data_IF_354093501598
#
_entry.id   IF_354093501598
#
_cell.length_a   1.000
_cell.length_b   1.000
_cell.length_c   1.000
_cell.angle_alpha   90.00
_cell.angle_beta   90.00
_cell.angle_gamma   90.00
#
_symmetry.space_group_name_H-M   'P 1'
#
loop_
_entity.id
_entity.type
_entity.pdbx_description
1 polymer ?
#
# COMPACT_ATOMS: atom_id res chain seq x y z
N UNK A 1 33.66 -18.94 19.06
CA UNK A 1 32.95 -19.01 20.27
C UNK A 1 31.48 -18.40 19.78
N UNK A 2 29.91 -18.32 19.94
CA UNK A 2 28.98 -17.45 19.69
C UNK A 2 28.91 -16.94 20.63
N UNK A 3 28.86 -15.42 20.58
CA UNK A 3 28.98 -14.58 21.29
C UNK A 3 26.95 -14.69 21.35
N UNK A 4 26.83 -14.39 22.58
CA UNK A 4 25.56 -14.28 23.52
C UNK A 4 25.05 -13.24 24.10
N UNK A 5 23.60 -12.45 23.79
CA UNK A 5 23.65 -11.48 24.90
C UNK A 5 22.28 -11.52 25.39
N UNK A 6 21.93 -11.22 26.88
CA UNK A 6 21.17 -11.02 27.40
C UNK A 6 19.72 -10.58 26.99
N UNK A 7 20.21 -8.91 26.47
CA UNK A 7 19.06 -8.40 25.78
C UNK A 7 19.77 -7.78 24.60
N UNK A 8 18.84 -7.37 23.53
CA UNK A 8 19.56 -6.85 21.60
C UNK A 8 18.25 -5.40 21.99
N UNK A 9 18.81 -4.37 21.53
CA UNK A 9 18.25 -3.29 21.28
C UNK A 9 18.99 -2.93 19.73
N UNK A 10 18.06 -2.52 18.55
CA UNK A 10 18.67 -2.23 17.25
C UNK A 10 17.28 -1.11 16.60
N UNK A 11 17.93 -0.70 16.04
CA UNK A 11 17.81 0.16 14.60
C UNK A 11 18.26 0.12 13.52
N UNK A 12 18.25 -0.65 13.03
CA UNK A 12 19.46 -1.28 11.75
C UNK A 12 18.87 -0.07 10.51
N UNK A 13 19.80 -0.30 9.74
CA UNK A 13 19.62 0.26 8.46
C UNK A 13 18.48 -0.43 7.55
N UNK A 14 17.76 0.63 6.72
CA UNK A 14 16.31 -0.25 5.95
C UNK A 14 16.61 -0.19 5.02
N UNK A 15 18.21 0.17 4.13
CA UNK A 15 18.03 0.66 2.66
C UNK A 15 17.97 -1.66 2.67
N UNK A 16 17.34 -1.83 1.03
CA UNK A 16 17.29 -3.23 0.70
C UNK A 16 16.80 -4.58 1.55
N UNK A 17 15.89 -4.20 2.47
CA UNK A 17 15.39 -4.86 3.46
C UNK A 17 16.76 -5.45 4.41
N UNK A 18 17.66 -4.54 4.29
CA UNK A 18 18.88 -5.13 5.17
C UNK A 18 18.42 -4.93 6.87
N UNK A 19 17.61 -4.55 7.00
CA UNK A 19 16.68 -4.20 8.64
C UNK A 19 16.44 -5.74 9.21
N UNK A 20 15.71 -6.54 7.84
CA UNK A 20 15.48 -7.77 8.17
C UNK A 20 16.19 -9.03 8.44
N UNK A 21 17.56 -8.58 7.17
CA UNK A 21 18.60 -9.61 7.62
C UNK A 21 19.41 -8.88 8.80
N UNK A 22 19.36 -7.91 9.61
CA UNK A 22 20.10 -8.00 10.53
C UNK A 22 19.40 -8.40 11.63
N UNK A 23 18.07 -8.42 11.46
CA UNK A 23 17.14 -8.46 13.23
C UNK A 23 17.14 -10.36 12.36
N UNK A 24 16.87 -11.10 11.36
CA UNK A 24 17.24 -12.29 11.60
C UNK A 24 18.85 -12.86 12.20
N UNK A 25 19.76 -12.43 12.05
CA UNK A 25 21.01 -12.60 12.38
C UNK A 25 21.13 -12.09 14.25
N UNK A 26 20.41 -10.94 14.70
CA UNK A 26 20.68 -10.69 16.13
C UNK A 26 19.45 -12.01 17.11
N UNK A 27 18.56 -12.61 16.24
CA UNK A 27 17.81 -13.59 16.80
C UNK A 27 18.65 -15.03 17.09
N UNK A 28 19.40 -14.96 16.41
CA UNK A 28 20.51 -15.95 16.63
C UNK A 28 21.37 -15.35 17.98
N UNK A 29 21.69 -14.18 18.23
CA UNK A 29 22.29 -13.94 19.49
C UNK A 29 21.85 -13.55 20.77
N UNK A 30 20.55 -13.28 20.73
CA UNK A 30 19.90 -13.03 21.88
C UNK A 30 18.24 -13.44 21.27
N UNK A 31 17.58 -14.16 22.68
CA UNK A 31 16.13 -14.46 22.81
C UNK A 31 15.31 -13.25 22.96
N UNK A 32 15.80 -11.90 23.75
CA UNK A 32 15.02 -10.84 23.56
C UNK A 32 15.67 -9.54 22.86
N UNK A 33 15.39 -9.20 21.75
CA UNK A 33 15.47 -8.45 20.90
C UNK A 33 14.39 -6.99 20.64
N UNK A 34 15.01 -6.04 21.13
CA UNK A 34 13.90 -4.55 20.51
C UNK A 34 14.37 -3.90 19.52
N UNK A 35 13.65 -4.43 18.08
CA UNK A 35 14.01 -3.70 16.99
C UNK A 35 12.94 -2.61 16.66
N UNK A 36 13.47 -1.62 15.89
CA UNK A 36 13.01 -0.59 15.42
C UNK A 36 12.97 -0.71 14.38
N UNK A 37 11.69 -0.57 13.06
CA UNK A 37 12.29 -0.95 12.05
C UNK A 37 10.74 -0.67 11.09
N UNK A 38 10.83 -0.62 10.23
CA UNK A 38 9.82 -0.42 8.57
C UNK A 38 8.72 -1.63 8.82
N UNK A 39 7.18 -1.62 9.22
CA UNK A 39 6.63 -2.66 9.28
C UNK A 39 5.69 -2.83 8.07
N UNK A 40 6.31 -2.17 6.99
CA UNK A 40 5.57 -2.39 5.62
C UNK A 40 5.44 -3.69 5.02
N UNK A 41 6.66 -5.03 4.94
CA UNK A 41 6.87 -6.14 4.77
C UNK A 41 5.59 -6.81 5.33
N UNK A 42 4.91 -6.59 6.75
CA UNK A 42 3.69 -7.19 7.33
C UNK A 42 2.62 -6.86 7.39
N UNK A 43 2.14 -5.15 6.76
CA UNK A 43 1.07 -4.58 6.61
C UNK A 43 0.66 -4.44 4.65
N UNK A 44 1.68 -5.27 3.32
CA UNK A 44 0.99 -5.75 2.95
C UNK A 44 -0.41 -6.26 2.84
N UNK A 45 -1.56 -5.57 2.49
CA UNK A 45 -2.55 -6.37 2.37
C UNK A 45 -2.79 -7.33 1.42
N UNK A 46 -1.85 -7.81 0.84
CA UNK A 46 -1.80 -8.79 0.09
C UNK A 46 -0.45 -9.76 -0.33
N UNK A 47 -0.11 -9.35 1.24
CA UNK A 47 1.52 -9.98 2.24
C UNK A 47 1.17 -11.72 1.69
N UNK A 48 -0.01 -12.18 1.47
CA UNK A 48 -0.10 -13.28 1.52
C UNK A 48 -0.31 -13.51 -0.39
N UNK A 49 -0.44 -12.88 -1.17
CA UNK A 49 -0.40 -12.99 -2.68
C UNK A 49 0.99 -13.01 -3.36
N UNK A 50 1.06 -13.80 -3.96
CA UNK A 50 2.88 -14.36 -4.53
C UNK A 50 3.82 -13.25 -4.53
N UNK A 51 3.76 -12.07 -4.73
CA UNK A 51 4.36 -10.82 -4.87
C UNK A 51 5.47 -10.39 -3.63
N UNK A 52 4.90 -11.03 -2.65
CA UNK A 52 5.61 -10.63 -1.33
C UNK A 52 6.21 -11.40 -0.72
N UNK A 53 7.50 -11.82 -1.25
CA UNK A 53 8.51 -12.77 -1.14
C UNK A 53 9.16 -12.44 0.12
N UNK A 54 9.16 -11.25 0.98
CA UNK A 54 9.75 -11.20 2.23
C UNK A 54 8.99 -11.44 3.32
N UNK A 55 7.44 -11.38 3.36
CA UNK A 55 6.84 -11.84 4.54
C UNK A 55 6.40 -13.35 4.45
N UNK A 56 6.92 -14.13 3.23
CA UNK A 56 7.41 -15.65 3.53
C UNK A 56 8.56 -15.92 3.71
N UNK A 57 9.75 -15.19 3.59
CA UNK A 57 11.28 -15.63 3.60
C UNK A 57 11.65 -15.33 4.66
N UNK A 58 10.72 -14.34 6.18
CA UNK A 58 11.24 -14.32 7.24
C UNK A 58 9.80 -14.45 8.30
N UNK A 59 9.22 -15.37 7.93
CA UNK A 59 8.52 -16.31 8.50
C UNK A 59 9.00 -16.45 10.26
N UNK A 60 10.23 -16.99 10.49
CA UNK A 60 10.89 -17.17 11.77
C UNK A 60 11.17 -15.90 12.17
N UNK A 61 11.43 -14.52 11.83
CA UNK A 61 10.53 -12.94 12.37
C UNK A 61 9.66 -13.24 12.86
N UNK A 62 8.67 -14.03 12.07
CA UNK A 62 7.24 -13.43 12.18
C UNK A 62 6.24 -14.58 13.70
N UNK A 63 6.87 -15.70 13.62
CA UNK A 63 6.69 -16.40 14.69
C UNK A 63 7.38 -15.84 15.78
N UNK A 64 8.50 -15.49 16.03
CA UNK A 64 8.81 -15.02 17.48
C UNK A 64 8.79 -13.61 17.65
N UNK A 65 7.21 -12.54 16.84
CA UNK A 65 6.99 -11.49 17.05
C UNK A 65 6.02 -11.23 18.20
N UNK A 66 6.34 -11.53 19.69
CA UNK A 66 5.79 -11.10 21.07
C UNK A 66 4.61 -10.26 20.78
N UNK A 67 5.79 -8.90 20.50
CA UNK A 67 4.54 -7.42 20.07
C UNK A 67 5.03 -6.61 19.50
N UNK A 68 3.90 -6.09 18.08
CA UNK A 68 4.42 -4.57 17.82
C UNK A 68 3.60 -3.12 18.36
N UNK A 69 4.21 -2.37 18.49
CA UNK A 69 3.94 -0.81 18.74
C UNK A 69 3.93 -0.18 17.34
N UNK A 70 2.99 0.31 16.56
CA UNK A 70 3.06 1.00 15.35
C UNK A 70 3.16 2.38 15.44
N UNK A 71 4.70 3.10 15.00
CA UNK A 71 4.56 4.16 15.11
C UNK A 71 4.20 4.77 13.84
N UNK A 72 3.49 5.75 13.63
CA UNK A 72 2.93 6.67 12.63
C UNK A 72 3.95 7.43 11.88
N UNK A 73 4.15 7.45 10.55
CA UNK A 73 5.55 8.31 9.94
C UNK A 73 5.69 9.56 10.06
N UNK A 74 4.25 10.16 10.53
CA UNK A 74 3.86 11.49 10.81
C UNK A 74 4.50 11.60 12.13
N UNK A 75 4.50 10.80 13.22
CA UNK A 75 4.94 10.65 14.67
C UNK A 75 6.38 10.38 14.29
N UNK A 76 7.13 9.56 13.52
CA UNK A 76 8.40 9.02 13.30
C UNK A 76 9.02 10.47 12.88
N UNK A 77 8.76 11.06 11.83
CA UNK A 77 9.28 12.18 11.46
C UNK A 77 9.22 13.81 12.64
N UNK A 78 8.66 13.67 13.47
CA UNK A 78 8.54 14.59 14.85
C UNK A 78 9.82 14.26 15.67
N UNK A 79 9.68 12.88 16.07
CA UNK A 79 10.69 11.53 16.64
C UNK A 79 12.09 11.79 16.44
N UNK A 80 12.15 11.70 14.94
CA UNK A 80 13.62 11.81 14.44
C UNK A 80 13.92 12.83 14.10
N UNK A 81 13.20 13.84 13.16
CA UNK A 81 13.27 14.60 12.25
C UNK A 81 14.12 14.41 11.05
N UNK A 82 13.02 13.49 10.62
CA UNK A 82 13.69 12.49 9.55
C UNK A 82 12.58 11.97 8.67
N UNK A 83 12.46 12.71 7.29
CA UNK A 83 11.52 12.07 6.24
C UNK A 83 11.22 10.62 6.54
N UNK A 84 10.31 10.14 6.66
CA UNK A 84 10.03 8.64 6.98
C UNK A 84 8.46 8.74 6.03
N UNK A 85 9.08 7.54 4.91
CA UNK A 85 8.13 7.47 4.04
C UNK A 85 6.74 6.22 3.89
N UNK A 86 7.44 5.87 5.42
CA UNK A 86 6.31 4.23 5.48
C UNK A 86 6.06 4.38 7.44
N UNK A 87 5.43 3.58 8.10
CA UNK A 87 5.15 3.62 9.14
C UNK A 87 6.48 2.76 9.88
N UNK A 88 6.82 2.75 11.38
CA UNK A 88 7.64 2.12 11.78
C UNK A 88 7.26 1.22 12.85
N UNK A 89 7.63 0.32 12.94
CA UNK A 89 7.24 -0.73 13.85
C UNK A 89 8.20 -0.89 15.04
N UNK A 90 7.92 -0.49 16.31
CA UNK A 90 8.71 -1.48 17.62
C UNK A 90 8.40 -2.62 17.66
N UNK A 91 9.35 -3.65 17.57
CA UNK A 91 8.72 -5.16 17.51
C UNK A 91 9.91 -5.73 18.85
N UNK A 92 8.36 -6.21 19.69
CA UNK A 92 9.37 -7.27 20.55
C UNK A 92 9.16 -8.85 20.11
N UNK A 93 10.68 -9.29 20.11
CA UNK A 93 10.91 -10.34 19.74
C UNK A 93 11.44 -11.32 21.09
N UNK A 94 10.30 -12.07 21.37
CA UNK A 94 11.44 -13.40 22.40
C UNK A 94 11.79 -14.68 21.89
N UNK A 95 11.96 -15.31 22.79
CA UNK A 95 12.84 -16.44 22.70
C UNK A 95 11.33 -17.70 22.35
N UNK A 96 10.75 -17.59 22.66
CA UNK A 96 9.30 -18.10 22.27
C UNK A 96 9.07 -18.60 20.60
N UNK A 97 8.27 -19.25 20.91
CA UNK A 97 6.93 -19.84 19.04
C UNK A 97 5.94 -19.15 19.28
N UNK A 98 5.56 -18.69 18.76
CA UNK A 98 3.94 -17.46 18.85
C UNK A 98 3.50 -18.49 17.25
N UNK A 99 2.00 -18.15 17.18
CA UNK A 99 1.52 -18.01 16.03
C UNK A 99 1.90 -16.92 15.05
N UNK A 100 2.68 -17.69 13.80
CA UNK A 100 3.34 -16.47 13.15
C UNK A 100 2.32 -15.45 12.78
N UNK A 101 3.33 -13.65 13.27
CA UNK A 101 2.49 -12.55 13.40
C UNK A 101 1.89 -12.59 11.82
N UNK A 102 0.38 -12.50 11.85
CA UNK A 102 0.08 -11.72 10.57
C UNK A 102 -1.15 -10.18 11.01
N UNK A 103 -0.03 -9.15 10.29
CA UNK A 103 -1.31 -7.88 10.16
C UNK A 103 -2.46 -7.88 9.98
N UNK A 104 -3.18 -7.35 10.99
CA UNK A 104 -4.89 -7.60 10.53
C UNK A 104 -5.23 -6.26 9.67
N UNK A 105 -5.73 -6.59 8.76
CA UNK A 105 -6.50 -5.44 8.22
C UNK A 105 -7.52 -5.09 8.30
N UNK A 106 -8.61 -3.67 8.46
CA UNK A 106 -9.92 -3.85 8.36
C UNK A 106 -10.44 -4.74 7.24
N UNK A 107 -11.61 -5.52 7.84
CA UNK A 107 -12.19 -6.32 6.57
C UNK A 107 -13.25 -5.90 5.98
N UNK A 108 -13.24 -4.42 6.00
CA UNK A 108 -14.10 -3.83 4.65
C UNK A 108 -12.78 -3.84 3.29
N UNK A 109 -11.38 -3.67 3.63
CA UNK A 109 -10.52 -3.29 2.73
C UNK A 109 -10.60 -5.03 2.13
N UNK A 110 -10.60 -5.93 2.54
CA UNK A 110 -10.95 -7.00 2.18
C UNK A 110 -11.55 -7.52 1.28
N UNK A 111 -13.24 -6.67 1.76
CA UNK A 111 -14.13 -6.94 0.87
C UNK A 111 -14.02 -6.15 -0.22
N UNK A 112 -13.68 -5.20 -0.60
CA UNK A 112 -13.13 -3.95 -2.04
C UNK A 112 -12.28 -4.86 -2.65
N UNK A 113 -11.00 -5.06 -1.84
CA UNK A 113 -10.03 -5.83 -2.62
C UNK A 113 -10.16 -6.66 -3.47
N UNK A 114 -11.22 -7.72 -2.83
CA UNK A 114 -11.57 -9.11 -3.26
C UNK A 114 -12.89 -9.25 -4.01
N UNK A 115 -13.49 -7.85 -4.21
CA UNK A 115 -14.49 -7.99 -4.78
C UNK A 115 -14.38 -8.35 -6.27
N UNK A 116 -15.46 -9.19 -7.11
CA UNK A 116 -15.34 -9.52 -8.33
C UNK A 116 -15.48 -9.27 -9.21
N UNK A 117 -14.27 -8.43 -9.88
CA UNK A 117 -14.38 -7.72 -10.76
C UNK A 117 -13.10 -7.23 -11.08
N UNK A 118 -12.18 -6.59 -12.10
CA UNK A 118 -11.05 -5.95 -12.89
C UNK A 118 -10.40 -5.54 -11.68
N UNK A 119 -9.22 -5.38 -11.67
CA UNK A 119 -8.35 -4.44 -11.05
C UNK A 119 -7.29 -3.60 -11.58
N UNK A 120 -7.05 -2.20 -11.68
CA UNK A 120 -6.09 -1.54 -12.41
C UNK A 120 -4.64 -2.68 -12.24
N UNK A 121 -4.20 -2.40 -13.69
CA UNK A 121 -2.85 -3.04 -13.95
C UNK A 121 -2.06 -1.96 -14.36
N UNK A 122 -0.47 -2.34 -14.81
CA UNK A 122 0.40 -1.39 -15.03
C UNK A 122 0.94 -1.93 -15.99
N UNK A 123 0.05 -2.67 -17.28
CA UNK A 123 -0.09 -3.50 -18.19
C UNK A 123 -0.87 -2.04 -19.64
N UNK A 124 -0.33 -2.26 -20.54
CA UNK A 124 -0.30 -0.60 -22.04
C UNK A 124 -2.02 -1.73 -22.01
N UNK A 125 -2.87 -0.66 -21.61
CA UNK A 125 -4.17 -0.59 -21.64
C UNK A 125 -4.15 -0.62 -23.74
N UNK A 126 -5.25 -1.10 -24.18
CA UNK A 126 -5.83 -0.86 -25.84
C UNK A 126 -5.61 0.15 -26.39
N UNK A 127 -5.30 0.14 -27.60
CA UNK A 127 -5.02 1.81 -28.36
C UNK A 127 -6.37 2.16 -28.60
N UNK A 128 -6.71 3.19 -27.75
CA UNK A 128 -7.76 3.96 -27.41
C UNK A 128 -7.11 5.38 -27.28
N UNK A 129 -7.38 6.53 -28.03
CA UNK A 129 -6.96 7.61 -27.64
C UNK A 129 -6.85 8.31 -26.70
N UNK A 130 -7.42 8.35 -25.88
CA UNK A 130 -7.27 8.93 -24.48
C UNK A 130 -6.77 7.93 -23.34
N UNK A 131 -5.81 8.63 -22.43
CA UNK A 131 -5.42 7.73 -21.45
C UNK A 131 -5.22 8.53 -19.87
N UNK A 132 -5.16 8.25 -19.15
CA UNK A 132 -5.00 8.32 -17.72
C UNK A 132 -3.40 8.03 -17.40
N UNK A 133 -2.86 8.27 -16.94
CA UNK A 133 -1.06 7.86 -16.53
C UNK A 133 -1.62 8.54 -14.89
N UNK A 134 -0.84 7.39 -14.50
CA UNK A 134 -0.40 8.05 -12.95
C UNK A 134 1.30 7.78 -12.71
N UNK A 135 1.81 8.83 -12.14
CA UNK A 135 3.45 8.93 -12.04
C UNK A 135 3.36 7.89 -11.02
N UNK A 136 4.86 7.30 -11.13
CA UNK A 136 5.01 5.96 -10.67
C UNK A 136 5.48 6.14 -9.06
N UNK A 137 6.34 7.63 -8.57
CA UNK A 137 6.42 8.21 -7.07
C UNK A 137 5.39 9.56 -7.24
N UNK A 138 5.25 9.17 -5.97
CA UNK A 138 4.45 10.56 -5.62
C UNK A 138 3.47 10.77 -4.58
N UNK A 139 3.12 11.17 -3.83
CA UNK A 139 2.38 11.55 -2.60
C UNK A 139 3.73 11.56 -1.43
N UNK A 140 3.77 12.72 -0.82
CA UNK A 140 3.98 13.34 0.54
C UNK A 140 3.65 12.68 1.68
N UNK A 141 4.32 12.01 2.47
CA UNK A 141 3.76 11.25 3.73
C UNK A 141 2.25 12.29 4.19
N UNK A 142 1.11 11.46 4.12
CA UNK A 142 -0.37 12.38 4.18
C UNK A 142 -1.21 13.05 3.31
N UNK A 143 -0.53 12.65 1.97
CA UNK A 143 -1.26 12.72 0.86
C UNK A 143 -1.64 11.38 0.32
N UNK A 144 -2.85 11.02 0.83
CA UNK A 144 -3.57 9.72 0.21
C UNK A 144 -4.35 9.83 -1.21
N UNK A 145 -4.10 11.41 -2.15
CA UNK A 145 -5.06 11.57 -3.10
C UNK A 145 -4.61 11.15 -4.62
N UNK A 146 -5.41 10.57 -5.63
CA UNK A 146 -4.75 11.39 -6.73
C UNK A 146 -4.62 12.27 -7.85
N UNK A 147 -4.52 13.37 -6.40
CA UNK A 147 -4.13 14.65 -7.25
C UNK A 147 -2.85 14.72 -8.61
N UNK A 148 -2.17 13.58 -8.29
CA UNK A 148 -1.08 14.20 -9.56
C UNK A 148 -1.61 12.75 -11.11
N UNK A 149 -2.77 12.25 -11.03
CA UNK A 149 -3.29 11.74 -12.03
C UNK A 149 -3.40 12.58 -13.47
N UNK A 150 -3.38 12.38 -14.30
CA UNK A 150 -2.99 13.34 -15.44
C UNK A 150 -3.97 12.70 -16.68
N UNK A 151 -4.99 13.44 -17.66
CA UNK A 151 -4.70 12.77 -18.99
C UNK A 151 -4.10 13.16 -20.12
N UNK A 152 -3.95 12.12 -20.77
CA UNK A 152 -3.48 12.61 -21.99
C UNK A 152 -3.81 11.79 -23.16
N UNK A 153 -3.00 12.29 -23.99
CA UNK A 153 -3.85 11.86 -25.40
C UNK A 153 -3.04 10.73 -25.94
N UNK A 154 -3.73 9.51 -26.87
CA UNK A 154 -2.75 8.50 -27.00
C UNK A 154 -0.77 8.63 -27.60
N UNK A 155 -1.12 9.61 -28.60
CA UNK A 155 0.25 9.49 -28.88
C UNK A 155 1.25 10.34 -28.19
N UNK A 156 0.52 10.76 -26.54
CA UNK A 156 1.49 11.06 -26.05
C UNK A 156 1.84 10.10 -25.01
N UNK A 157 0.88 9.47 -24.30
CA UNK A 157 0.83 8.23 -23.68
C UNK A 157 1.31 7.42 -23.88
N UNK A 158 1.27 6.91 -25.29
CA UNK A 158 1.65 5.72 -25.73
C UNK A 158 3.46 5.33 -25.17
N UNK A 159 4.01 6.41 -25.37
CA UNK A 159 5.10 6.56 -25.33
C UNK A 159 5.16 6.64 -23.27
N UNK A 160 4.38 6.76 -22.93
CA UNK A 160 4.66 6.75 -21.41
C UNK A 160 5.18 5.03 -21.25
N UNK A 161 5.55 4.81 -21.15
CA UNK A 161 6.16 3.26 -20.33
C UNK A 161 6.79 3.51 -18.59
N UNK A 162 6.72 2.81 -18.16
CA UNK A 162 7.43 3.08 -16.67
C UNK A 162 8.88 3.01 -16.64
N UNK A 163 9.34 4.00 -17.28
CA UNK A 163 10.64 4.21 -17.43
C UNK A 163 10.97 5.32 -16.55
N UNK A 164 12.14 5.21 -16.02
CA UNK A 164 12.98 6.49 -15.51
C UNK A 164 12.96 7.66 -15.80
N UNK A 165 12.44 7.85 -17.03
CA UNK A 165 12.31 9.04 -17.68
C UNK A 165 11.08 10.10 -17.85
N UNK A 166 9.82 9.34 -17.60
CA UNK A 166 8.78 9.52 -17.65
C UNK A 166 7.69 9.54 -16.65
N UNK A 167 8.44 8.89 -15.30
CA UNK A 167 7.91 8.34 -13.87
C UNK A 167 6.54 8.44 -14.07
N UNK A 168 5.80 7.59 -14.90
CA UNK A 168 4.35 7.36 -14.97
C UNK A 168 4.31 5.96 -15.81
N UNK A 169 2.62 5.36 -15.33
CA UNK A 169 1.94 4.40 -15.72
C UNK A 169 1.18 4.79 -16.18
N UNK A 170 0.60 3.94 -17.81
CA UNK A 170 -0.34 4.55 -18.41
C UNK A 170 -1.56 3.13 -17.34
N UNK A 171 -2.84 3.70 -16.79
CA UNK A 171 -3.57 3.08 -15.43
C UNK A 171 -5.12 2.45 -16.54
N UNK A 172 -5.45 3.20 -17.57
CA UNK A 172 -6.22 3.06 -18.26
C UNK A 172 -6.54 3.70 -19.07
N UNK A 173 -7.54 3.45 -20.32
CA UNK A 173 -7.63 3.76 -21.82
C UNK A 173 -9.20 4.18 -22.01
N UNK A 174 -9.58 5.25 -22.78
CA UNK A 174 -10.90 5.15 -23.05
C UNK A 174 -11.15 5.35 -24.52
N UNK A 175 -12.11 5.42 -24.88
CA UNK A 175 -12.28 5.68 -26.42
C UNK A 175 -13.38 7.16 -26.84
N UNK A 176 -13.66 7.89 -25.21
CA UNK A 176 -14.05 9.12 -25.39
C UNK A 176 -13.49 10.11 -24.36
N UNK A 177 -13.53 11.30 -24.17
CA UNK A 177 -12.91 12.35 -23.16
C UNK A 177 -13.78 12.11 -22.25
N UNK A 178 -15.52 11.73 -22.54
CA UNK A 178 -16.37 12.01 -21.25
C UNK A 178 -15.92 10.70 -20.03
N UNK A 179 -15.48 9.53 -20.77
CA UNK A 179 -15.16 8.26 -20.32
C UNK A 179 -14.02 8.68 -19.53
N UNK A 180 -13.02 9.39 -20.14
CA UNK A 180 -11.54 9.42 -19.55
C UNK A 180 -12.19 10.42 -17.85
N UNK A 181 -12.83 11.37 -18.54
CA UNK A 181 -13.17 12.50 -16.87
C UNK A 181 -14.10 11.76 -16.35
N UNK A 182 -15.02 11.02 -16.17
CA UNK A 182 -15.76 9.85 -15.57
C UNK A 182 -15.04 9.19 -14.61
N UNK A 183 -14.19 8.64 -15.54
CA UNK A 183 -12.79 7.97 -14.88
C UNK A 183 -11.91 8.85 -13.68
N UNK A 184 -11.16 9.81 -14.15
CA UNK A 184 -10.57 10.70 -13.40
C UNK A 184 -11.52 11.06 -11.59
N UNK A 185 -12.63 11.69 -12.35
CA UNK A 185 -13.36 12.08 -11.13
C UNK A 185 -13.93 10.98 -10.16
N UNK A 186 -14.50 9.76 -10.51
CA UNK A 186 -14.22 8.86 -10.02
C UNK A 186 -13.33 8.22 -8.27
N UNK A 187 -12.18 8.41 -9.08
CA UNK A 187 -10.54 7.95 -8.26
C UNK A 187 -10.88 9.17 -7.21
N UNK A 188 -11.64 10.23 -6.79
CA UNK A 188 -11.52 11.06 -5.78
C UNK A 188 -12.76 11.00 -5.42
N UNK A 189 -13.38 9.75 -5.39
CA UNK A 189 -14.82 9.48 -4.60
C UNK A 189 -14.16 9.26 -2.91
N UNK A 190 -15.12 9.10 -1.80
CA UNK A 190 -14.94 8.83 -0.73
C UNK A 190 -14.11 7.38 -0.10
N UNK A 191 -14.65 6.24 -0.90
CA UNK A 191 -14.48 5.56 -0.94
C UNK A 191 -13.09 4.86 -1.48
N UNK A 192 -12.80 5.03 -2.49
CA UNK A 192 -11.58 5.25 -3.09
C UNK A 192 -9.94 5.85 -2.33
N UNK A 193 -10.34 7.16 -1.90
CA UNK A 193 -9.93 7.52 -0.92
C UNK A 193 -9.39 7.46 0.47
N UNK A 194 -10.46 6.78 0.93
CA UNK A 194 -10.71 5.46 2.04
C UNK A 194 -9.76 4.24 2.01
N UNK A 195 -9.85 3.95 0.98
CA UNK A 195 -9.29 2.79 0.48
C UNK A 195 -7.75 2.89 0.23
N UNK A 196 -7.36 3.94 -0.23
CA UNK A 196 -5.91 4.40 -0.86
C UNK A 196 -5.04 4.67 0.26
N UNK A 197 -5.72 5.68 1.53
CA UNK A 197 -5.25 5.35 2.20
C UNK A 197 -5.01 4.56 3.68
N UNK A 198 -6.21 3.57 3.75
CA UNK A 198 -5.62 3.09 5.01
C UNK A 198 -4.97 1.18 4.26
N UNK A 199 -4.51 1.25 2.56
CA UNK A 199 -4.03 0.27 2.21
C UNK A 199 -2.20 0.61 1.65
N UNK A 200 -2.47 2.87 1.73
CA UNK A 200 -0.84 2.85 1.73
C UNK A 200 0.18 3.10 2.78
N UNK A 201 1.37 2.29 2.32
CA UNK A 201 2.34 2.30 3.26
C UNK A 201 3.46 3.14 2.96
N UNK A 202 3.69 3.85 1.97
CA UNK A 202 4.57 4.47 1.57
C UNK A 202 3.96 5.45 0.80
N UNK A 203 5.01 6.43 0.12
CA UNK A 203 4.32 7.71 -1.05
C UNK A 203 4.72 7.14 -2.19
N UNK A 204 4.67 5.92 -2.72
CA UNK A 204 4.99 5.18 -4.01
C UNK A 204 3.27 4.96 -4.39
N UNK A 205 2.24 5.76 -4.47
CA UNK A 205 1.18 5.53 -4.58
C UNK A 205 0.88 4.61 -5.79
N UNK A 206 1.15 4.34 -7.27
CA UNK A 206 0.92 3.83 -8.34
C UNK A 206 1.22 2.15 -8.11
N UNK A 207 1.81 1.59 -6.62
CA UNK A 207 1.88 0.35 -6.46
C UNK A 207 0.75 -0.45 -5.91
N UNK A 208 -0.64 0.64 -5.26
CA UNK A 208 -1.53 0.33 -4.80
C UNK A 208 -2.70 0.24 -5.81
N UNK A 209 -2.57 0.99 -6.88
CA UNK A 209 -3.59 0.75 -7.68
C UNK A 209 -4.16 -0.44 -7.91
N UNK A 210 -3.19 -1.67 -8.16
CA UNK A 210 -3.74 -3.05 -8.54
C UNK A 210 -4.59 -3.15 -7.34
N UNK A 211 -4.98 -2.70 -6.22
CA UNK A 211 -6.16 -3.00 -5.35
C UNK A 211 -7.21 -2.43 -5.18
N UNK A 212 -7.23 -1.54 -6.58
CA UNK A 212 -8.91 -0.66 -6.82
C UNK A 212 -9.01 -1.21 -7.80
N UNK A 213 -10.51 -1.28 -7.53
CA UNK A 213 -11.38 -1.96 -8.28
C UNK A 213 -11.91 -1.18 -9.52
N UNK A 214 -11.95 -1.74 -10.79
CA UNK A 214 -11.88 -1.29 -12.19
C UNK A 214 -13.82 -1.30 -12.06
N UNK A 215 -14.32 0.14 -12.30
CA UNK A 215 -15.53 0.15 -12.54
C UNK A 215 -16.28 -0.36 -13.83
N UNK A 216 -17.78 -0.89 -13.72
CA UNK A 216 -17.91 -1.88 -15.41
C UNK A 216 -18.11 -1.03 -16.53
N UNK A 217 -18.50 0.75 -16.43
CA UNK A 217 -18.61 1.58 -17.09
C UNK A 217 -18.21 3.08 -16.66
N UNK A 218 -17.31 3.85 -17.59
CA UNK A 218 -17.53 5.16 -17.14
C UNK A 218 -18.18 6.01 -18.12
N UNK A 219 -19.40 5.68 -18.53
CA UNK A 219 -20.03 6.15 -19.54
C UNK A 219 -21.30 7.37 -18.99
N UNK A 220 -21.06 7.07 -17.77
CA UNK A 220 -21.68 8.03 -16.96
C UNK A 220 -21.22 8.51 -15.81
N UNK A 221 -20.95 9.81 -14.65
CA UNK A 221 -20.09 9.82 -13.89
C UNK A 221 -20.93 8.72 -12.63
N UNK A 222 -19.82 8.26 -11.70
CA UNK A 222 -20.08 7.70 -10.51
C UNK A 222 -20.10 9.04 -9.38
N UNK A 223 -20.81 8.33 -8.36
CA UNK A 223 -21.24 9.25 -7.15
C UNK A 223 -20.88 8.16 -5.84
N UNK A 224 -20.57 8.67 -4.81
CA UNK A 224 -20.46 8.20 -3.21
C UNK A 224 -21.31 6.60 -3.44
N UNK A 225 -22.98 7.60 -3.30
CA UNK A 225 -23.74 6.27 -3.52
C UNK A 225 -24.08 5.08 -4.56
N UNK A 226 -23.62 5.85 -5.65
CA UNK A 226 -23.53 3.88 -6.28
C UNK A 226 -22.44 3.39 -6.23
N UNK A 227 -21.53 4.00 -5.66
CA UNK A 227 -20.32 2.82 -5.48
C UNK A 227 -20.61 2.41 -3.68
N UNK A 228 -20.94 2.65 -3.00
CA UNK A 228 -21.91 2.13 -1.71
C UNK A 228 -22.50 0.96 -2.24
N UNK A 229 -23.57 1.49 -3.26
CA UNK A 229 -24.90 0.64 -3.58
C UNK A 229 -23.88 -0.71 -4.22
N UNK A 230 -22.63 -0.87 -5.33
CA UNK A 230 -22.09 -1.12 -6.11
C UNK A 230 -21.37 -2.53 -5.54
N UNK A 231 -20.68 -2.02 -4.31
CA UNK A 231 -19.89 -2.95 -3.22
C UNK A 231 -20.39 -3.49 -2.31
N UNK A 232 -21.97 -3.19 -1.99
CA UNK A 232 -23.28 -3.45 -1.19
C UNK A 232 -22.58 -3.54 0.76
N UNK A 233 -22.38 -2.22 0.22
CA UNK A 233 -21.96 -1.87 1.68
C UNK A 233 -22.93 -1.29 2.54
N UNK A 234 -22.93 -1.84 4.37
CA UNK A 234 -23.93 -1.80 5.47
C UNK A 234 -23.37 -0.13 5.60
N UNK A 235 -24.71 0.53 6.57
CA UNK A 235 -24.70 1.60 6.69
C UNK A 235 -23.38 1.59 8.14
N UNK A 236 -23.13 0.93 8.97
CA UNK A 236 -21.82 1.08 9.20
C UNK A 236 -20.37 1.42 8.36
N UNK A 237 -20.01 0.50 7.44
CA UNK A 237 -19.42 0.39 6.47
C UNK A 237 -19.03 1.68 5.88
N UNK A 238 -20.07 2.09 5.05
CA UNK A 238 -20.59 3.77 4.70
C UNK A 238 -20.27 4.75 5.94
N UNK A 239 -20.59 4.57 7.60
CA UNK A 239 -19.88 5.65 8.24
C UNK A 239 -18.95 5.39 8.43
N UNK A 240 -17.86 4.83 8.74
CA UNK A 240 -16.69 4.88 8.59
C UNK A 240 -16.12 5.29 7.69
N UNK A 241 -16.47 5.04 6.12
CA UNK A 241 -15.89 5.54 5.06
C UNK A 241 -15.73 7.28 5.27
N UNK A 242 -17.15 7.90 5.83
CA UNK A 242 -17.49 9.06 5.85
C UNK A 242 -16.62 9.75 6.79
N UNK A 243 -16.51 9.05 8.03
CA UNK A 243 -16.17 9.84 8.62
C UNK A 243 -14.58 9.96 8.82
N UNK A 244 -14.21 9.43 7.61
CA UNK A 244 -12.49 8.70 7.35
C UNK A 244 -11.67 10.12 6.55
N UNK A 245 -12.95 10.57 5.44
CA UNK A 245 -12.34 11.29 4.51
C UNK A 245 -12.49 12.76 4.57
#
# INVERSE_FOLDING_TARGET
>A
MTMNFDHIIMNPPYDKNLHLKILSEAMKHSDDVVNLSPIRWLQDPLAEYKQCTDFKRYEDIRKRIASIEEVSGEEAIKLFGAAFYSSLGIYLIDGKEHKAFKYEFNPLIYKITNFPCKHFTYDAPEDKPYKMVLPATHGHLGKYDWSEITSKEWDVAKNVKASSETNGYVIMAFDTEVEMKNFYDSLFLKLYKWLVKNIKTTAATAQYIKFVPVLPTYIHPWTDEMLYEYFDLTEDEIKEIEQSV
#
